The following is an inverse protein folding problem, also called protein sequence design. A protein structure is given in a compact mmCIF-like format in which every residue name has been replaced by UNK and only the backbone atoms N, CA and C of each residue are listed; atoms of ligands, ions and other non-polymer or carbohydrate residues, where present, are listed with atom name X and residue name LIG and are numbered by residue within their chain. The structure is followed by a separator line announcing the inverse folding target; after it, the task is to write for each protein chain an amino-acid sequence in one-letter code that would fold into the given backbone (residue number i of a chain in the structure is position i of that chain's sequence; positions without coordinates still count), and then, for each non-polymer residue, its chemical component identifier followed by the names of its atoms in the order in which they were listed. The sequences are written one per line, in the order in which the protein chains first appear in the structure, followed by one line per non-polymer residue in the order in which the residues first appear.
data_IF_338028320582
#
_entry.id   IF_338028320582
#
_cell.length_a   1.000
_cell.length_b   1.000
_cell.length_c   1.000
_cell.angle_alpha   90.00
_cell.angle_beta   90.00
_cell.angle_gamma   90.00
#
_symmetry.space_group_name_H-M   'P 1'
#
loop_
_entity.id
_entity.type
_entity.pdbx_description
1 polymer ?
#
# COMPACT_ATOMS: atom_id res chain seq x y z
N UNK A 1 2.10 -7.17 14.52
CA UNK A 1 0.64 -8.55 14.61
C UNK A 1 0.70 -9.46 13.52
N UNK A 2 1.00 -10.68 14.04
CA UNK A 2 1.04 -11.80 13.40
C UNK A 2 -0.09 -12.60 12.77
N UNK A 3 -0.17 -13.49 11.79
CA UNK A 3 -1.29 -14.03 10.82
C UNK A 3 -1.98 -14.47 11.52
N UNK A 4 -3.32 -15.19 11.07
CA UNK A 4 -4.63 -16.21 11.44
C UNK A 4 -4.06 -17.64 11.39
N UNK A 5 -3.06 -18.09 11.14
CA UNK A 5 -2.13 -19.08 11.06
C UNK A 5 -0.97 -18.89 11.87
N UNK A 6 -0.63 -18.01 12.56
CA UNK A 6 0.04 -18.15 13.30
C UNK A 6 -0.14 -19.08 14.71
N UNK A 7 0.60 -19.77 15.07
CA UNK A 7 1.16 -20.47 15.91
C UNK A 7 2.15 -20.63 17.46
N UNK A 8 3.07 -18.97 17.44
CA UNK A 8 4.00 -19.26 17.75
C UNK A 8 3.84 -18.44 19.53
N UNK A 9 4.69 -18.79 19.74
CA UNK A 9 4.56 -17.52 21.30
C UNK A 9 3.85 -16.39 21.00
N UNK A 10 3.07 -16.11 22.12
CA UNK A 10 2.09 -14.73 22.40
C UNK A 10 2.98 -13.79 22.74
N UNK A 11 4.25 -13.81 23.15
CA UNK A 11 5.44 -12.57 23.45
C UNK A 11 6.46 -12.50 22.68
N UNK A 12 7.01 -11.88 22.40
CA UNK A 12 8.31 -11.38 21.89
C UNK A 12 9.03 -10.13 22.24
N UNK A 13 10.02 -10.93 23.60
CA UNK A 13 10.30 -9.39 24.58
C UNK A 13 9.20 -9.00 25.14
N UNK A 14 9.24 -8.21 25.02
CA UNK A 14 8.37 -6.70 25.67
C UNK A 14 7.05 -6.63 25.19
N UNK A 15 6.95 -7.18 23.45
CA UNK A 15 5.68 -6.99 22.80
C UNK A 15 4.83 -7.44 22.48
N UNK A 16 3.88 -7.73 22.73
CA UNK A 16 2.95 -8.86 22.74
C UNK A 16 2.56 -9.12 21.35
N UNK A 17 2.48 -10.15 20.60
CA UNK A 17 1.47 -10.43 19.53
C UNK A 17 0.42 -10.41 18.89
N UNK A 18 -0.23 -9.68 18.34
CA UNK A 18 -1.83 -9.51 18.49
C UNK A 18 -1.89 -10.10 16.90
N UNK A 19 -2.87 -11.19 17.55
CA UNK A 19 -3.47 -12.70 16.30
C UNK A 19 -4.72 -11.74 15.41
N UNK A 20 -4.80 -11.45 14.22
CA UNK A 20 -6.47 -11.26 14.06
C UNK A 20 -7.48 -11.92 14.55
N UNK A 21 -8.37 -11.93 15.49
CA UNK A 21 -9.19 -12.66 15.60
C UNK A 21 -10.96 -11.85 15.53
N UNK A 22 -11.67 -13.00 15.98
CA UNK A 22 -13.20 -12.30 16.21
C UNK A 22 -13.05 -11.32 17.54
N UNK A 23 -13.42 -10.57 17.66
CA UNK A 23 -13.13 -9.32 18.69
C UNK A 23 -14.07 -10.00 20.26
N UNK A 24 -13.26 -9.96 21.05
CA UNK A 24 -14.36 -10.71 22.34
C UNK A 24 -15.54 -9.79 22.56
N UNK A 25 -16.51 -10.21 23.36
CA UNK A 25 -17.52 -9.61 23.70
C UNK A 25 -17.01 -8.52 24.31
N UNK A 26 -16.24 -9.05 25.56
CA UNK A 26 -15.61 -8.02 26.44
C UNK A 26 -14.49 -7.01 26.07
N UNK A 27 -14.35 -7.24 24.85
CA UNK A 27 -13.33 -5.50 24.68
C UNK A 27 -13.93 -4.38 24.48
N UNK A 28 -13.61 -3.55 25.06
CA UNK A 28 -14.13 -2.17 24.80
C UNK A 28 -14.63 -1.61 23.07
N UNK A 29 -15.38 -0.93 23.02
CA UNK A 29 -15.44 -0.20 21.78
C UNK A 29 -14.10 0.62 21.04
N UNK A 30 -13.07 1.18 22.46
CA UNK A 30 -12.09 1.39 21.93
C UNK A 30 -10.67 0.40 21.53
N UNK A 31 -10.83 -0.52 21.84
CA UNK A 31 -9.72 -2.03 21.89
C UNK A 31 -10.01 -2.56 20.59
N UNK A 32 -11.81 -2.57 20.27
CA UNK A 32 -11.82 -3.00 19.00
C UNK A 32 -11.61 -2.03 17.80
N UNK A 33 -11.82 -0.96 17.89
CA UNK A 33 -11.35 0.63 16.96
C UNK A 33 -9.71 0.07 16.89
N UNK A 34 -9.09 0.05 17.93
CA UNK A 34 -7.51 0.21 17.81
C UNK A 34 -7.18 -0.73 17.17
N UNK A 35 -7.50 -2.49 17.77
CA UNK A 35 -7.29 -3.56 17.03
C UNK A 35 -7.41 -3.64 14.99
N UNK A 36 -8.86 -3.49 15.09
CA UNK A 36 -9.29 -2.78 13.35
C UNK A 36 -8.04 -2.08 12.75
N UNK A 37 -7.71 -0.75 13.41
CA UNK A 37 -6.69 0.01 12.97
C UNK A 37 -5.56 -0.66 12.70
N UNK A 38 -4.58 -1.23 13.23
CA UNK A 38 -3.61 -2.59 13.35
C UNK A 38 -3.37 -3.15 12.30
N UNK A 39 -4.88 -4.20 12.65
CA UNK A 39 -5.26 -4.98 11.19
C UNK A 39 -5.29 -4.48 9.89
N UNK A 40 -5.73 -3.61 9.48
CA UNK A 40 -6.02 -2.97 8.42
C UNK A 40 -4.66 -2.28 7.76
N UNK A 41 -3.58 -1.27 8.74
CA UNK A 41 -2.73 -1.32 8.07
C UNK A 41 -1.81 -2.28 7.72
N UNK A 42 -1.92 -3.73 7.94
CA UNK A 42 -1.10 -4.38 8.07
C UNK A 42 -1.80 -5.03 6.63
N UNK A 43 -2.95 -5.37 6.58
CA UNK A 43 -3.48 -5.69 5.12
C UNK A 43 -3.05 -4.47 4.03
N UNK A 44 -2.87 -3.63 3.90
CA UNK A 44 -2.75 -2.73 2.92
C UNK A 44 -1.03 -2.65 2.56
N UNK A 45 -0.61 -3.73 3.52
CA UNK A 45 0.91 -4.19 3.14
C UNK A 45 1.37 -5.15 1.76
N UNK A 46 -0.32 -5.84 1.94
CA UNK A 46 -0.14 -7.72 0.84
C UNK A 46 -0.15 -7.01 -0.39
N UNK A 47 -1.07 -5.83 -0.62
CA UNK A 47 -0.94 -6.06 -2.17
C UNK A 47 0.74 -5.22 -2.51
N UNK A 48 0.89 -4.37 -1.59
CA UNK A 48 1.89 -3.67 -1.98
C UNK A 48 3.66 -5.01 -2.20
N UNK A 49 3.04 -5.97 -1.70
CA UNK A 49 4.18 -7.13 -1.47
C UNK A 49 3.94 -7.66 -2.90
N UNK A 50 2.61 -7.54 -3.05
CA UNK A 50 1.87 -8.51 -4.22
C UNK A 50 2.54 -7.80 -5.71
N UNK A 51 2.33 -6.67 -5.80
CA UNK A 51 2.69 -5.81 -6.94
C UNK A 51 4.26 -5.75 -6.93
N UNK A 52 5.19 -6.08 -5.90
CA UNK A 52 6.55 -5.69 -5.61
C UNK A 52 7.10 -7.38 -6.62
N UNK A 53 6.26 -8.05 -6.16
CA UNK A 53 6.32 -9.62 -6.75
C UNK A 53 6.09 -9.86 -8.09
N UNK A 54 4.94 -9.20 -8.94
CA UNK A 54 4.51 -9.65 -9.84
C UNK A 54 5.30 -8.95 -10.96
N UNK A 55 5.17 -7.20 -10.54
CA UNK A 55 6.00 -6.11 -11.43
C UNK A 55 7.01 -5.74 -11.08
N UNK A 56 7.70 -6.03 -10.28
CA UNK A 56 9.41 -6.14 -9.79
C UNK A 56 10.15 -6.78 -9.44
N UNK A 57 9.51 -8.46 -10.03
CA UNK A 57 10.70 -9.44 -10.04
C UNK A 57 10.88 -9.82 -8.40
N UNK A 58 10.34 -9.35 -7.22
CA UNK A 58 10.72 -9.36 -6.11
C UNK A 58 10.47 -11.10 -6.01
N UNK A 59 9.65 -11.84 -6.38
CA UNK A 59 9.52 -13.10 -6.87
C UNK A 59 10.25 -13.89 -6.80
N UNK A 60 11.77 -13.32 -7.19
CA UNK A 60 12.70 -14.25 -7.93
C UNK A 60 14.19 -13.73 -7.04
N UNK A 61 14.97 -14.16 -6.52
CA UNK A 61 16.52 -13.55 -5.75
C UNK A 61 17.47 -13.85 -7.02
N UNK A 62 17.74 -12.65 -7.99
CA UNK A 62 19.25 -12.92 -8.56
C UNK A 62 19.85 -12.49 -8.26
N UNK A 63 20.43 -12.33 -6.89
CA UNK A 63 21.79 -12.15 -6.24
C UNK A 63 22.05 -13.55 -4.89
N UNK A 64 23.05 -13.77 -4.89
CA UNK A 64 23.56 -14.34 -3.93
C UNK A 64 23.45 -13.90 -2.31
N UNK A 65 22.89 -14.59 -1.72
CA UNK A 65 23.52 -14.52 -0.10
C UNK A 65 22.61 -13.40 0.36
N UNK A 66 22.73 -12.80 2.28
CA UNK A 66 21.87 -12.10 3.05
C UNK A 66 21.71 -10.77 2.27
N UNK A 67 23.27 -10.40 1.99
CA UNK A 67 23.18 -8.50 1.10
C UNK A 67 22.43 -8.87 -0.16
N UNK A 68 22.57 -9.71 -1.28
CA UNK A 68 21.96 -9.54 -2.15
C UNK A 68 20.39 -9.68 -2.48
N UNK A 69 20.23 -10.39 -1.13
CA UNK A 69 18.51 -10.69 -1.12
C UNK A 69 18.06 -9.01 -0.65
N UNK A 70 18.93 -8.05 0.43
CA UNK A 70 18.61 -6.91 0.43
C UNK A 70 18.44 -6.22 -0.96
N UNK A 71 19.49 -6.19 -1.28
CA UNK A 71 19.76 -5.18 -2.67
C UNK A 71 18.40 -5.97 -3.82
N UNK A 72 18.08 -6.87 -3.71
CA UNK A 72 17.17 -7.47 -4.38
C UNK A 72 15.58 -7.15 -4.12
N UNK A 73 15.28 -6.58 -2.94
CA UNK A 73 14.23 -5.97 -1.70
C UNK A 73 14.19 -4.33 -2.46
N UNK A 74 15.19 -3.78 -1.81
CA UNK A 74 15.60 -2.47 -2.02
C UNK A 74 15.35 -2.39 -3.58
N UNK A 75 15.71 -2.39 -4.72
CA UNK A 75 15.88 -2.49 -6.19
C UNK A 75 14.08 -2.42 -6.44
N UNK A 76 13.55 -3.77 -5.70
CA UNK A 76 11.88 -3.67 -5.82
C UNK A 76 11.26 -2.86 -5.28
N UNK A 77 11.29 -2.38 -4.52
CA UNK A 77 10.61 -0.96 -3.28
C UNK A 77 10.84 0.14 -4.28
N UNK A 78 12.15 0.81 -4.45
CA UNK A 78 12.76 1.81 -5.14
C UNK A 78 11.55 1.75 -6.57
N UNK A 79 12.01 0.90 -7.57
CA UNK A 79 10.79 1.14 -8.85
C UNK A 79 9.47 0.96 -8.48
N UNK A 80 9.08 0.43 -7.34
CA UNK A 80 7.68 0.48 -6.81
C UNK A 80 7.27 2.10 -6.31
N UNK A 81 7.90 2.61 -5.82
CA UNK A 81 7.48 3.90 -5.46
C UNK A 81 7.84 4.80 -6.50
N UNK A 82 8.98 4.29 -7.57
CA UNK A 82 9.15 5.29 -8.92
C UNK A 82 8.66 5.39 -9.77
N UNK A 83 7.03 4.01 -10.03
CA UNK A 83 6.30 3.96 -10.87
C UNK A 83 5.06 4.54 -10.17
N UNK A 84 5.16 4.69 -8.95
CA UNK A 84 3.90 5.70 -8.03
C UNK A 84 4.02 7.12 -8.44
N UNK A 85 5.68 7.74 -7.86
CA UNK A 85 5.73 8.93 -8.33
C UNK A 85 5.48 9.54 -9.88
N UNK A 86 6.22 8.52 -10.99
CA UNK A 86 5.27 8.26 -12.41
C UNK A 86 4.36 9.03 -12.37
N UNK A 87 3.33 8.31 -11.92
CA UNK A 87 1.99 8.49 -11.94
C UNK A 87 1.08 8.99 -11.67
N UNK A 88 1.90 9.73 -9.90
CA UNK A 88 1.25 11.27 -9.67
C UNK A 88 1.57 12.48 -10.70
N UNK A 89 3.48 12.22 -11.33
CA UNK A 89 3.54 13.24 -12.00
C UNK A 89 2.57 13.85 -13.38
N UNK A 90 1.99 12.37 -14.00
CA UNK A 90 1.63 12.45 -15.28
C UNK A 90 0.04 13.00 -14.85
N UNK A 91 -0.76 12.74 -13.63
CA UNK A 91 -1.63 13.07 -13.05
C UNK A 91 -1.23 15.11 -13.33
N UNK A 92 -0.50 15.30 -12.68
CA UNK A 92 -0.13 16.63 -12.61
C UNK A 92 -0.56 17.52 -13.66
N UNK A 93 0.75 17.12 -15.05
CA UNK A 93 1.11 17.65 -16.18
C UNK A 93 -0.53 18.00 -16.96
N UNK A 94 -1.13 16.61 -16.77
CA UNK A 94 -2.59 16.05 -17.39
C UNK A 94 -3.86 17.23 -16.97
N UNK A 95 -3.43 17.66 -15.37
CA UNK A 95 -3.92 18.36 -14.98
C UNK A 95 -3.69 19.94 -14.72
N UNK A 96 -2.53 20.19 -15.50
CA UNK A 96 -1.86 21.77 -16.01
C UNK A 96 -1.98 21.59 -17.45
N UNK A 97 -2.55 20.94 -17.77
CA UNK A 97 -3.04 21.32 -19.86
C UNK A 97 -4.29 20.89 -19.49
N UNK A 98 -4.99 20.60 -18.44
CA UNK A 98 -6.61 20.69 -18.59
C UNK A 98 -6.67 22.24 -18.03
N UNK A 99 -6.33 22.90 -17.30
CA UNK A 99 -6.17 23.95 -16.95
C UNK A 99 -5.78 25.28 -17.72
N UNK A 100 -4.63 24.56 -18.55
CA UNK A 100 -4.41 25.54 -20.03
C UNK A 100 -5.28 26.04 -20.71
N UNK A 101 -5.53 24.72 -20.91
CA UNK A 101 -7.09 24.60 -22.67
C UNK A 101 -8.13 25.28 -21.82
N UNK A 102 -8.44 25.24 -20.62
CA UNK A 102 -10.30 25.77 -20.28
C UNK A 102 -9.66 27.53 -19.78
N UNK A 103 -8.02 27.75 -19.73
CA UNK A 103 -8.40 29.14 -19.42
C UNK A 103 -8.03 29.88 -21.38
N UNK A 104 -8.67 29.13 -22.00
CA UNK A 104 -8.56 29.69 -23.59
C UNK A 104 -9.92 29.24 -23.89
N UNK A 105 -10.76 28.54 -23.40
CA UNK A 105 -12.10 28.48 -24.31
C UNK A 105 -12.89 28.47 -23.20
N UNK A 106 -13.95 29.23 -22.88
CA UNK A 106 -15.05 28.78 -21.96
C UNK A 106 -16.10 28.01 -22.36
N UNK A 107 -16.59 27.19 -21.52
CA UNK A 107 -17.64 26.12 -22.01
C UNK A 107 -17.18 24.71 -22.74
N UNK A 108 -16.91 23.74 -21.39
CA UNK A 108 -17.31 22.66 -21.83
C UNK A 108 -17.60 21.70 -20.34
N UNK A 109 -18.57 21.40 -19.93
CA UNK A 109 -18.98 20.53 -19.00
C UNK A 109 -18.76 19.08 -19.02
N UNK A 110 -17.22 18.72 -18.33
CA UNK A 110 -17.04 17.32 -18.13
C UNK A 110 -16.40 17.63 -16.91
N UNK A 111 -16.68 17.60 -15.51
CA UNK A 111 -16.30 17.70 -14.43
C UNK A 111 -16.71 16.84 -13.74
N UNK A 112 -17.25 15.10 -14.41
CA UNK A 112 -17.61 14.00 -13.71
C UNK A 112 -17.23 12.92 -13.68
N UNK A 113 -16.08 12.68 -14.54
CA UNK A 113 -14.80 11.36 -14.75
C UNK A 113 -14.13 11.25 -14.06
N UNK A 114 -13.58 12.31 -13.26
CA UNK A 114 -12.25 12.19 -12.74
C UNK A 114 -12.22 11.80 -11.28
N UNK A 115 -13.26 11.74 -10.75
CA UNK A 115 -12.75 11.17 -9.03
C UNK A 115 -13.67 9.82 -8.99
N UNK A 116 -13.82 8.82 -10.69
CA UNK A 116 -13.81 7.13 -10.06
C UNK A 116 -12.42 6.69 -10.51
N UNK A 117 -11.40 7.69 -10.91
CA UNK A 117 -10.03 6.69 -11.42
C UNK A 117 -8.83 6.92 -9.95
N UNK A 118 -9.00 7.73 -9.15
CA UNK A 118 -8.42 7.77 -8.26
C UNK A 118 -8.31 6.77 -6.60
N UNK A 119 -9.32 6.06 -7.00
CA UNK A 119 -9.59 5.05 -5.78
C UNK A 119 -9.22 3.98 -5.54
N UNK A 120 -8.57 3.38 -6.95
CA UNK A 120 -7.55 2.12 -6.98
C UNK A 120 -6.30 2.21 -7.14
N UNK A 121 -5.20 2.95 -6.62
CA UNK A 121 -4.07 2.57 -6.88
C UNK A 121 -3.02 2.90 -5.09
#
# INVERSE_FOLDING_TARGET
AGDRGYRGQETCGETNIMIPGVPKASDSPHTKKKKQRFFRKRAGIEPVIGHCKADHRLGRNFYKGLLGDAINVMLAAAAFNFKRAMRFLLCLIRTMIKWSIQGVGSNFNETKVLSNTFCWL
#
